data_IF_805565528925
#
_entry.id   IF_805565528925
#
_cell.length_a   1.000
_cell.length_b   1.000
_cell.length_c   1.000
_cell.angle_alpha   90.00
_cell.angle_beta   90.00
_cell.angle_gamma   90.00
#
_symmetry.space_group_name_H-M   'P 1'
#
loop_
_entity.id
_entity.type
_entity.pdbx_description
1 polymer ?
#
# COMPACT_ATOMS: atom_id res chain seq x y z
N UNK A 1 -3.83 -5.23 -3.00
CA UNK A 1 -4.10 -3.97 -2.65
C UNK A 1 -3.79 -3.55 -1.13
N UNK A 2 -3.20 -2.94 -0.68
CA UNK A 2 -3.07 -3.10 0.99
C UNK A 2 -3.56 -1.20 1.42
N UNK A 3 -4.39 -1.30 2.36
CA UNK A 3 -4.80 -0.25 2.94
C UNK A 3 -3.75 0.43 3.58
N UNK A 4 -3.82 2.14 3.15
CA UNK A 4 -2.81 3.33 3.67
C UNK A 4 -2.13 2.22 5.59
N UNK A 5 -3.49 2.48 6.02
CA UNK A 5 -3.52 2.47 7.59
C UNK A 5 -3.16 0.90 7.98
N UNK A 6 -3.67 -0.09 7.51
CA UNK A 6 -2.32 -1.34 7.31
C UNK A 6 -0.71 -1.61 7.67
N UNK A 7 -0.15 0.17 6.54
CA UNK A 7 1.29 0.36 6.78
C UNK A 7 1.46 1.46 7.71
N UNK A 8 0.10 2.01 8.63
CA UNK A 8 1.12 2.74 9.44
C UNK A 8 0.89 2.22 11.02
N UNK A 9 -0.14 1.29 10.98
CA UNK A 9 -0.53 0.40 12.66
C UNK A 9 -0.16 -0.90 12.79
N UNK A 10 -0.40 -1.91 11.16
CA UNK A 10 0.42 -2.93 11.12
C UNK A 10 1.52 -3.23 10.98
N UNK A 11 2.22 -5.11 11.14
CA UNK A 11 3.39 -5.35 10.64
C UNK A 11 3.60 -5.38 9.78
N UNK A 12 4.48 -4.40 9.25
CA UNK A 12 5.00 -3.57 8.12
C UNK A 12 5.66 -4.68 7.36
N UNK A 13 6.97 -5.26 8.28
CA UNK A 13 7.38 -6.41 7.82
C UNK A 13 6.59 -7.78 7.12
N UNK A 14 5.96 -8.25 7.75
CA UNK A 14 4.86 -9.07 7.46
C UNK A 14 4.17 -8.97 5.95
N UNK A 15 3.52 -7.31 6.29
CA UNK A 15 3.02 -7.21 4.94
C UNK A 15 3.49 -6.73 3.57
N UNK A 16 5.17 -6.36 3.94
CA UNK A 16 5.95 -6.31 3.05
C UNK A 16 6.86 -7.03 2.59
N UNK A 17 6.93 -8.28 3.19
CA UNK A 17 7.75 -9.23 2.63
C UNK A 17 7.67 -9.54 1.00
N UNK A 18 8.56 -9.38 0.43
CA UNK A 18 9.27 -10.04 -0.86
C UNK A 18 9.71 -11.10 -1.05
N UNK A 19 9.73 -11.99 -2.09
CA UNK A 19 10.45 -13.00 -2.18
C UNK A 19 11.70 -12.38 -3.55
N UNK A 20 12.99 -13.57 -3.48
CA UNK A 20 13.97 -13.05 -3.86
C UNK A 20 13.67 -13.63 -5.37
N UNK A 21 13.91 -12.65 -6.41
CA UNK A 21 13.62 -12.71 -7.84
C UNK A 21 12.25 -12.27 -7.89
N UNK A 22 11.17 -11.42 -7.75
CA UNK A 22 9.84 -10.84 -7.70
C UNK A 22 10.39 -9.55 -8.45
N UNK A 23 10.85 -8.84 -8.19
CA UNK A 23 11.58 -7.63 -9.01
C UNK A 23 11.24 -7.94 -10.98
N UNK A 24 10.61 -6.36 -11.86
CA UNK A 24 10.20 -5.64 -10.63
C UNK A 24 8.91 -5.64 -9.92
N UNK A 25 9.06 -4.98 -8.78
CA UNK A 25 7.55 -4.87 -8.06
C UNK A 25 7.08 -3.50 -8.09
N UNK A 26 5.45 -3.67 -7.97
CA UNK A 26 4.62 -2.80 -7.06
C UNK A 26 4.22 -2.92 -6.26
N UNK A 27 3.54 -1.83 -5.17
CA UNK A 27 2.67 -1.73 -4.10
C UNK A 27 1.40 -1.35 -4.47
N UNK A 28 0.86 -1.47 -4.84
CA UNK A 28 -0.97 -1.05 -4.40
C UNK A 28 -1.26 -0.38 -3.47
N UNK A 29 -1.15 0.72 -3.13
CA UNK A 29 -2.03 1.43 -2.17
C UNK A 29 -3.42 1.68 -1.95
N UNK A 30 -4.34 1.86 -1.41
CA UNK A 30 -5.52 2.13 -0.93
C UNK A 30 -5.59 2.67 0.19
N UNK A 31 -6.73 3.89 -0.01
CA UNK A 31 -7.21 4.78 0.99
C UNK A 31 -7.83 6.37 0.81
N UNK A 32 -8.38 6.93 1.61
CA UNK A 32 -8.75 8.45 1.45
C UNK A 32 -8.10 9.64 2.03
N UNK A 33 -7.25 9.68 2.88
CA UNK A 33 -6.52 10.76 3.89
C UNK A 33 -4.88 10.56 3.15
N UNK A 34 -4.73 11.57 2.58
CA UNK A 34 -3.38 12.14 1.60
C UNK A 34 -2.43 11.96 2.31
N UNK A 35 -2.55 12.21 4.10
CA UNK A 35 -1.47 11.90 4.91
C UNK A 35 -1.17 10.61 5.20
N UNK A 36 -2.21 9.94 5.21
CA UNK A 36 -1.89 8.47 5.36
C UNK A 36 -1.36 8.00 4.29
N UNK A 37 -1.84 8.11 3.13
CA UNK A 37 -1.37 7.23 1.64
C UNK A 37 0.15 8.20 1.23
N UNK A 38 0.23 9.09 1.89
CA UNK A 38 1.74 9.86 1.64
C UNK A 38 2.99 9.31 2.41
N UNK A 39 2.23 8.58 4.20
CA UNK A 39 3.29 8.12 4.62
C UNK A 39 3.46 6.43 4.43
N UNK A 40 2.57 5.87 3.91
CA UNK A 40 2.84 4.77 3.50
C UNK A 40 3.19 4.38 2.39
N UNK A 41 3.35 6.09 1.38
CA UNK A 41 3.99 5.79 -0.25
C UNK A 41 5.54 5.18 0.36
N UNK A 42 6.23 6.05 1.25
CA UNK A 42 7.61 6.12 1.80
C UNK A 42 8.05 4.75 2.69
N UNK A 43 6.93 4.31 3.39
CA UNK A 43 6.99 3.13 3.81
C UNK A 43 7.30 2.16 2.77
N UNK A 44 6.80 1.74 1.85
CA UNK A 44 7.20 1.14 0.66
C UNK A 44 8.18 1.14 -0.24
N UNK A 45 8.32 2.57 -0.58
CA UNK A 45 9.66 3.00 -0.75
C UNK A 45 10.73 2.61 -0.73
N UNK A 46 10.91 2.57 1.20
CA UNK A 46 12.00 2.45 1.84
C UNK A 46 12.02 0.43 2.02
N UNK A 47 10.62 0.05 1.91
CA UNK A 47 11.10 -1.39 1.79
C UNK A 47 11.49 -1.96 0.24
N UNK A 48 11.79 -0.90 -0.93
CA UNK A 48 12.37 -1.80 -1.58
C UNK A 48 11.30 -2.09 -2.88
N UNK A 49 10.21 -1.14 -3.02
CA UNK A 49 9.32 -1.33 -3.74
C UNK A 49 9.30 -0.52 -5.42
N UNK A 50 9.47 -1.37 -6.54
CA UNK A 50 10.11 -0.20 -7.67
C UNK A 50 9.07 0.99 -7.91
N UNK A 51 7.41 0.36 -7.47
CA UNK A 51 6.79 1.73 -7.86
C UNK A 51 5.46 1.53 -6.54
N UNK A 52 4.57 2.79 -6.55
CA UNK A 52 4.01 2.98 -5.88
C UNK A 52 2.77 3.08 -6.93
N UNK A 53 2.18 2.30 -6.68
CA UNK A 53 0.45 2.68 -7.47
C UNK A 53 -0.85 2.68 -6.52
N UNK A 54 -1.47 3.99 -7.05
CA UNK A 54 -2.32 4.09 -6.17
C UNK A 54 -3.73 3.68 -6.34
N UNK A 55 -4.56 2.79 -6.17
CA UNK A 55 -5.98 2.48 -6.56
C UNK A 55 -6.84 3.52 -6.48
N UNK A 56 -7.22 3.38 -7.31
CA UNK A 56 -8.64 4.20 -7.91
C UNK A 56 -9.72 4.24 -8.37
N UNK A 57 -9.67 2.77 -8.80
CA UNK A 57 -10.81 1.74 -9.48
C UNK A 57 -11.60 0.87 -8.23
N UNK A 58 -11.14 0.27 -7.13
CA UNK A 58 -12.20 -0.24 -6.39
C UNK A 58 -13.46 -0.16 -6.45
N UNK A 59 -14.61 -0.94 -6.83
CA UNK A 59 -15.70 -0.96 -6.71
C UNK A 59 -16.48 -1.55 -5.84
N UNK A 60 -15.59 -1.87 -4.46
CA UNK A 60 -16.19 -2.71 -3.40
C UNK A 60 -16.94 -1.72 -2.61
N UNK A 61 -18.07 -2.37 -1.77
CA UNK A 61 -18.87 -1.20 -0.67
C UNK A 61 -17.26 -1.39 0.39
N UNK A 62 -16.58 -2.12 0.50
CA UNK A 62 -15.49 -1.33 1.98
C UNK A 62 -15.01 0.21 1.11
N UNK A 63 -14.21 -0.29 -0.03
CA UNK A 63 -13.60 1.14 -0.63
C UNK A 63 -14.65 2.03 -0.91
N UNK A 64 -16.36 1.88 -1.05
CA UNK A 64 -17.10 2.78 -1.30
C UNK A 64 -17.22 3.47 0.23
N UNK A 65 -17.43 2.80 1.27
CA UNK A 65 -17.66 3.45 2.53
C UNK A 65 -16.30 4.48 2.98
N UNK A 66 -15.05 4.51 2.32
CA UNK A 66 -14.01 4.80 2.99
C UNK A 66 -13.29 4.12 4.39
N UNK A 67 -13.55 2.52 4.16
CA UNK A 67 -13.01 1.58 5.13
C UNK A 67 -11.82 0.58 4.39
#
# INVERSE_FOLDING_TARGET
MLHAQALLHGDVAHLLAQAPGERPTALQLGGSEPQALAAAARIGARAGYDEINLNVGCPSARVQAGR
#
